data_IF_994637673846
#
_entry.id   IF_994637673846
#
_cell.length_a   1.000
_cell.length_b   1.000
_cell.length_c   1.000
_cell.angle_alpha   90.00
_cell.angle_beta   90.00
_cell.angle_gamma   90.00
#
_symmetry.space_group_name_H-M   'P 1'
#
loop_
_entity.id
_entity.type
_entity.pdbx_description
1 polymer ?
#
# COMPACT_ATOMS: atom_id res chain seq x y z
N UNK A 1 -10.49 11.89 -26.77
CA UNK A 1 -11.48 11.69 -25.49
C UNK A 1 -11.72 10.29 -24.97
N UNK A 2 -10.67 10.30 -23.76
CA UNK A 2 -10.87 8.75 -23.14
C UNK A 2 -11.96 9.09 -22.15
N UNK A 3 -12.75 7.89 -22.12
CA UNK A 3 -14.03 8.18 -21.76
C UNK A 3 -14.21 6.76 -20.69
N UNK A 4 -13.71 7.09 -19.35
CA UNK A 4 -13.94 6.21 -17.75
C UNK A 4 -15.31 5.52 -17.88
N UNK A 5 -15.27 4.37 -18.06
CA UNK A 5 -16.49 3.86 -18.27
C UNK A 5 -16.38 2.79 -16.63
N UNK A 6 -17.78 3.12 -15.80
CA UNK A 6 -17.66 2.42 -14.78
C UNK A 6 -18.20 0.97 -15.27
N UNK A 7 -17.46 -0.18 -14.90
CA UNK A 7 -17.48 -1.69 -15.36
C UNK A 7 -18.43 -2.44 -14.27
N UNK A 8 -19.60 -2.68 -14.51
CA UNK A 8 -20.20 -3.44 -13.46
C UNK A 8 -19.53 -4.73 -12.48
N UNK A 9 -19.73 -4.89 -11.83
CA UNK A 9 -18.92 -5.74 -10.57
C UNK A 9 -17.41 -5.19 -10.37
N UNK A 10 -17.03 -4.68 -10.79
CA UNK A 10 -15.54 -4.03 -10.12
C UNK A 10 -15.41 -2.81 -9.16
N UNK A 11 -15.00 -3.47 -7.96
CA UNK A 11 -14.84 -2.72 -6.42
C UNK A 11 -13.70 -2.24 -6.44
N UNK A 12 -14.08 -0.68 -6.68
CA UNK A 12 -13.42 0.76 -6.90
C UNK A 12 -13.04 1.11 -5.67
N UNK A 13 -13.28 0.68 -4.62
CA UNK A 13 -12.93 1.69 -3.03
C UNK A 13 -12.78 0.33 -2.03
N UNK A 14 -12.75 -1.01 -2.18
CA UNK A 14 -12.72 -1.93 -1.39
C UNK A 14 -14.04 -2.60 -0.60
N UNK A 15 -13.75 -3.91 -0.81
CA UNK A 15 -15.09 -4.92 -0.16
C UNK A 15 -15.46 -4.69 1.15
N UNK A 16 -15.62 -3.28 1.55
CA UNK A 16 -16.23 -3.01 3.31
C UNK A 16 -17.65 -3.31 3.41
N UNK A 17 -18.17 -4.34 2.47
CA UNK A 17 -19.73 -3.98 2.16
C UNK A 17 -20.02 -6.11 2.30
N UNK A 18 -18.62 -6.57 1.26
CA UNK A 18 -18.70 -7.81 0.93
C UNK A 18 -19.10 -8.87 2.20
N UNK A 19 -20.26 -10.10 2.37
CA UNK A 19 -19.98 -11.15 2.96
C UNK A 19 -18.85 -12.01 2.91
N UNK A 20 -18.42 -12.47 3.67
CA UNK A 20 -17.03 -13.61 3.40
C UNK A 20 -16.74 -14.29 2.67
N UNK A 21 -18.41 -15.04 1.97
CA UNK A 21 -17.99 -15.64 0.68
C UNK A 21 -17.88 -14.84 -0.74
N UNK A 22 -17.69 -13.66 -0.78
CA UNK A 22 -18.07 -12.58 -1.78
C UNK A 22 -16.66 -11.56 -1.88
N UNK A 23 -16.45 -11.66 -0.47
CA UNK A 23 -14.75 -10.81 -0.47
C UNK A 23 -13.64 -11.52 -1.76
N UNK A 24 -12.91 -11.03 -1.94
CA UNK A 24 -12.11 -11.49 -3.54
C UNK A 24 -11.01 -12.32 -2.22
N UNK A 25 -11.68 -13.88 -2.69
CA UNK A 25 -11.14 -14.68 -2.50
C UNK A 25 -9.62 -15.55 -3.47
N UNK A 26 -9.34 -14.84 -4.03
CA UNK A 26 -8.04 -14.71 -4.89
C UNK A 26 -6.92 -14.19 -3.50
N UNK A 27 -5.41 -15.12 -3.78
CA UNK A 27 -4.11 -15.14 -3.63
C UNK A 27 -3.86 -13.37 -4.02
N UNK A 28 -3.63 -11.97 -3.35
CA UNK A 28 -3.72 -10.75 -3.66
C UNK A 28 -2.05 -10.68 -4.03
N UNK A 29 -1.88 -10.98 -5.41
CA UNK A 29 -1.01 -11.02 -6.39
C UNK A 29 -0.54 -9.32 -6.17
N UNK A 30 0.31 -8.80 -5.35
CA UNK A 30 1.13 -7.49 -5.56
C UNK A 30 2.21 -7.41 -6.90
N UNK A 31 1.98 -6.76 -7.72
CA UNK A 31 3.53 -6.37 -8.73
C UNK A 31 3.35 -4.74 -8.08
N UNK A 32 5.12 -5.03 -7.16
CA UNK A 32 5.64 -3.67 -7.53
C UNK A 32 5.67 -2.94 -8.35
N UNK A 33 4.95 -1.65 -8.04
CA UNK A 33 4.59 -0.40 -9.38
C UNK A 33 5.95 0.60 -9.53
N UNK A 34 6.18 0.29 -10.87
CA UNK A 34 7.26 1.48 -11.28
C UNK A 34 6.49 2.72 -11.76
N UNK A 35 6.00 4.08 -10.77
CA UNK A 35 5.56 4.76 -10.46
C UNK A 35 6.57 6.09 -10.99
N UNK A 36 8.05 5.69 -11.49
CA UNK A 36 8.70 6.77 -11.84
C UNK A 36 9.55 7.37 -11.12
N UNK A 37 9.12 7.62 -10.00
CA UNK A 37 9.32 7.88 -8.40
C UNK A 37 10.56 7.17 -7.51
N UNK A 38 11.59 8.02 -7.11
CA UNK A 38 12.80 7.17 -6.62
C UNK A 38 11.92 6.70 -5.12
N UNK A 39 12.36 5.82 -4.22
CA UNK A 39 11.76 4.76 -3.01
C UNK A 39 12.01 6.00 -2.44
N UNK A 40 12.78 6.31 -1.92
CA UNK A 40 13.35 7.46 -0.87
C UNK A 40 12.57 8.59 -1.21
N UNK A 41 12.34 9.11 -1.89
CA UNK A 41 10.89 9.88 -1.89
C UNK A 41 9.66 9.62 -1.27
N UNK A 42 9.69 8.08 -2.15
CA UNK A 42 7.85 7.68 -1.32
C UNK A 42 8.20 7.21 -0.03
N UNK A 43 9.18 6.67 0.23
CA UNK A 43 9.51 6.24 1.89
C UNK A 43 9.32 7.43 2.61
N UNK A 44 10.05 8.66 2.30
CA UNK A 44 9.84 10.02 3.19
C UNK A 44 8.59 10.44 3.11
N UNK A 45 7.61 10.55 1.93
CA UNK A 45 6.20 11.31 1.78
C UNK A 45 5.78 10.42 2.63
N UNK A 46 5.69 9.01 2.63
CA UNK A 46 4.08 8.01 3.33
C UNK A 46 4.80 8.43 4.62
N UNK A 47 5.70 8.87 5.26
CA UNK A 47 6.64 8.71 6.47
C UNK A 47 5.77 10.39 7.31
N UNK A 48 5.48 11.29 6.32
CA UNK A 48 5.28 12.29 6.56
C UNK A 48 3.44 12.78 6.68
N UNK A 49 2.74 11.97 5.57
CA UNK A 49 1.86 12.37 5.48
C UNK A 49 0.68 11.39 5.59
N UNK A 50 1.19 9.58 5.66
CA UNK A 50 0.05 9.56 6.33
C UNK A 50 0.17 8.67 7.63
N UNK A 51 -0.53 8.08 8.29
CA UNK A 51 -0.35 7.31 9.51
C UNK A 51 -0.31 5.86 9.43
N UNK A 52 0.88 4.98 9.61
CA UNK A 52 1.34 3.93 9.44
C UNK A 52 0.23 3.09 10.20
N UNK A 53 -0.29 2.06 9.59
CA UNK A 53 -1.42 1.42 10.17
C UNK A 53 -1.16 -0.09 11.08
N UNK A 54 0.23 -0.78 10.68
CA UNK A 54 1.01 -1.36 11.13
C UNK A 54 2.64 -1.44 11.54
N UNK A 55 3.34 -1.71 12.59
CA UNK A 55 4.65 -1.91 12.56
C UNK A 55 5.08 -3.11 13.09
N UNK A 56 6.12 -3.77 12.46
CA UNK A 56 6.84 -5.19 12.67
C UNK A 56 8.14 -5.00 12.31
N UNK A 57 8.84 -6.12 12.93
CA UNK A 57 10.32 -6.25 12.37
C UNK A 57 10.13 -7.97 11.47
N UNK A 58 10.92 -7.86 10.68
CA UNK A 58 11.10 -9.07 9.45
C UNK A 58 12.45 -9.17 9.20
N UNK A 59 12.75 -9.78 8.34
CA UNK A 59 13.98 -10.40 7.98
C UNK A 59 14.96 -9.87 6.54
N UNK A 60 13.56 -9.70 5.96
CA UNK A 60 13.56 -9.44 4.33
C UNK A 60 12.64 -8.40 3.95
N UNK A 61 12.64 -8.25 2.42
CA UNK A 61 11.64 -7.50 1.93
C UNK A 61 10.45 -8.29 1.70
N UNK A 62 10.66 -9.87 1.25
CA UNK A 62 10.03 -10.51 0.95
C UNK A 62 9.01 -11.04 1.95
N UNK A 63 9.54 -10.99 3.47
CA UNK A 63 8.27 -11.10 4.40
C UNK A 63 8.09 -10.01 4.82
N UNK A 64 7.96 -8.58 4.53
CA UNK A 64 6.96 -7.24 4.69
C UNK A 64 5.78 -7.23 3.72
N UNK A 65 6.72 -8.17 2.71
CA UNK A 65 5.54 -8.65 1.57
C UNK A 65 4.43 -9.29 1.71
N UNK A 66 4.63 -10.52 2.09
CA UNK A 66 3.95 -11.79 2.86
C UNK A 66 3.35 -11.01 4.24
N UNK A 67 3.56 -10.24 4.82
CA UNK A 67 2.62 -9.94 6.12
C UNK A 67 1.71 -9.13 5.77
N UNK A 68 1.91 -7.91 4.73
CA UNK A 68 0.77 -7.33 3.77
C UNK A 68 -0.15 -8.41 3.51
N UNK A 69 0.60 -9.08 2.49
CA UNK A 69 -0.64 -10.01 1.59
C UNK A 69 -1.28 -11.38 2.67
N UNK A 70 -1.16 -11.68 4.28
CA UNK A 70 -1.89 -12.04 5.23
C UNK A 70 -2.55 -11.50 6.23
N UNK A 71 -2.35 -10.02 5.52
CA UNK A 71 -3.27 -8.76 7.08
C UNK A 71 -4.44 -9.15 6.91
N UNK A 72 -5.22 -9.58 7.92
CA UNK A 72 -6.41 -9.24 8.04
C UNK A 72 -7.60 -8.55 8.98
N UNK A 73 -6.83 -7.67 9.56
CA UNK A 73 -6.95 -6.36 10.89
C UNK A 73 -7.69 -5.58 10.20
N UNK A 74 -7.00 -5.40 8.74
CA UNK A 74 -7.17 -4.43 7.60
C UNK A 74 -6.61 -4.68 6.57
N UNK A 75 -7.51 -3.77 5.58
CA UNK A 75 -7.54 -4.35 3.79
C UNK A 75 -5.56 -3.70 3.64
N UNK A 76 -4.86 -4.53 3.98
CA UNK A 76 -2.99 -3.73 3.49
C UNK A 76 -3.00 -3.65 1.92
N UNK A 77 -2.53 -2.28 1.20
CA UNK A 77 -2.56 -2.33 -0.10
C UNK A 77 -0.89 -1.78 -0.46
N UNK A 78 -0.51 -1.46 0.45
CA UNK A 78 1.34 -1.37 0.08
C UNK A 78 2.08 -1.41 1.57
N UNK A 79 3.47 -1.64 1.09
CA UNK A 79 4.00 -1.93 2.61
C UNK A 79 5.30 -0.84 2.30
N UNK A 80 5.95 -0.12 3.59
CA UNK A 80 6.99 0.25 3.19
C UNK A 80 8.08 -0.96 3.97
N UNK A 81 9.33 -1.40 3.51
CA UNK A 81 10.85 -2.26 3.60
C UNK A 81 11.84 -0.89 4.29
N UNK A 82 12.45 -0.81 5.22
CA UNK A 82 13.57 0.13 5.46
C UNK A 82 15.31 -0.66 6.02
N UNK A 83 14.96 -1.77 5.17
CA UNK A 83 16.45 -2.55 5.44
C UNK A 83 15.90 -3.61 6.52
N UNK A 84 17.64 -4.27 6.81
CA UNK A 84 17.60 -4.96 7.84
C UNK A 84 17.25 -4.38 9.26
N UNK A 85 16.76 -4.72 9.96
CA UNK A 85 16.37 -4.88 10.99
C UNK A 85 17.50 -4.17 12.02
N UNK A 86 17.72 -3.24 12.80
CA UNK A 86 18.56 -2.71 13.43
C UNK A 86 17.97 -2.59 15.03
N UNK A 87 18.38 -3.33 15.38
CA UNK A 87 18.13 -4.04 17.48
C UNK A 87 16.61 -3.71 17.29
N UNK A 88 16.08 -3.58 18.43
CA UNK A 88 14.40 -3.13 18.39
C UNK A 88 13.75 -2.56 17.22
N UNK A 89 14.34 -2.20 16.67
CA UNK A 89 13.27 -1.14 15.71
C UNK A 89 12.48 -2.23 14.53
N UNK A 90 11.48 -1.46 14.36
CA UNK A 90 10.39 -1.44 13.62
C UNK A 90 10.91 -1.41 12.19
N UNK A 91 11.04 -2.30 11.33
CA UNK A 91 11.25 -2.20 10.04
C UNK A 91 10.37 -2.69 8.34
N UNK A 92 9.28 -3.02 9.13
CA UNK A 92 8.54 -3.05 8.16
C UNK A 92 6.89 -2.62 8.32
N UNK A 93 6.74 -1.18 7.71
CA UNK A 93 5.62 -0.39 7.82
C UNK A 93 4.63 -1.13 6.38
N UNK A 94 3.30 -1.11 7.02
CA UNK A 94 2.04 -1.56 6.54
C UNK A 94 0.73 -0.87 6.24
N UNK A 95 0.42 -0.34 5.40
CA UNK A 95 -0.33 0.57 5.15
C UNK A 95 -1.97 -0.07 4.40
N UNK A 96 -3.14 0.74 4.64
CA UNK A 96 -4.16 0.74 3.92
C UNK A 96 -4.43 1.31 2.67
N UNK A 97 -3.57 1.76 1.94
CA UNK A 97 -3.51 2.68 1.21
C UNK A 97 -2.28 2.39 0.14
N UNK A 98 -2.33 3.12 -1.20
CA UNK A 98 -1.84 2.92 -2.50
C UNK A 98 -1.61 4.35 -3.20
N UNK A 99 -0.47 4.00 -3.95
CA UNK A 99 -0.24 5.10 -5.43
C UNK A 99 -1.57 5.39 -5.98
N UNK A 100 -2.25 4.33 -6.06
CA UNK A 100 -3.76 4.23 -7.00
C UNK A 100 -4.72 4.85 -6.24
N UNK A 101 -4.79 4.92 -4.87
CA UNK A 101 -6.18 5.83 -3.85
C UNK A 101 -5.45 6.93 -3.90
N UNK A 102 -4.25 7.64 -4.33
CA UNK A 102 -3.72 8.91 -4.19
C UNK A 102 -4.73 9.61 -5.80
N UNK A 103 -5.21 11.03 -5.59
CA UNK A 103 -5.90 12.01 -6.50
C UNK A 103 -5.15 12.15 -7.57
N UNK A 104 -3.84 12.48 -7.50
CA UNK A 104 -2.44 12.84 -8.58
C UNK A 104 -1.61 11.36 -8.68
N UNK A 105 -2.01 10.83 -8.25
CA UNK A 105 -1.29 9.46 -8.41
C UNK A 105 0.35 9.16 -8.50
N UNK A 106 1.24 8.84 -8.85
CA UNK A 106 2.32 8.95 -8.79
C UNK A 106 2.81 10.31 -8.17
N UNK A 107 2.27 11.43 -8.63
CA UNK A 107 2.91 12.92 -8.68
C UNK A 107 2.57 13.36 -7.60
N UNK A 108 1.93 12.56 -6.57
CA UNK A 108 1.62 12.91 -5.20
C UNK A 108 2.93 12.92 -4.12
N UNK A 109 3.88 12.31 -4.77
CA UNK A 109 4.98 12.08 -4.15
C UNK A 109 6.19 13.18 -4.63
N UNK A 110 6.00 13.93 -5.10
CA UNK A 110 6.74 15.04 -6.37
C UNK A 110 6.78 16.35 -5.51
N UNK A 111 5.49 16.19 -4.73
CA UNK A 111 4.73 17.95 -4.15
C UNK A 111 5.37 17.63 -2.75
N UNK A 112 5.90 18.07 -2.29
CA UNK A 112 6.27 18.30 -0.51
C UNK A 112 5.66 19.17 -0.41
N UNK A 113 4.75 20.26 -0.87
CA UNK A 113 4.00 21.22 -0.24
C UNK A 113 2.47 21.49 -0.04
N UNK A 114 2.41 19.53 -0.78
CA UNK A 114 0.61 19.70 -0.05
C UNK A 114 0.13 19.67 1.26
N UNK A 115 -0.17 20.35 1.94
CA UNK A 115 -0.77 20.12 3.47
C UNK A 115 -1.53 19.45 3.95
#
# INVERSE_FOLDING_TARGET
YVQFVDAQGVDYFENLCLKGNQACKANRVFQVPRIGVADDKVAQYANLHYYIDKELQVNSEAACRLACEIENEFLCRSFLYKGAPSGTQYNCQLFHLDHKTLPDGPSTFLNAERP
#
